data_IF_670348266922
#
_entry.id   IF_670348266922
#
_cell.length_a   1.000
_cell.length_b   1.000
_cell.length_c   1.000
_cell.angle_alpha   90.00
_cell.angle_beta   90.00
_cell.angle_gamma   90.00
#
_symmetry.space_group_name_H-M   'P 1'
#
loop_
_entity.id
_entity.type
_entity.pdbx_description
1 polymer ?
#
# COMPACT_ATOMS: atom_id res chain seq x y z
N UNK A 1 -42.65 -13.52 41.08
CA UNK A 1 -41.96 -13.86 40.31
C UNK A 1 -41.81 -13.26 39.48
N UNK A 2 -40.65 -11.95 39.29
CA UNK A 2 -40.27 -10.84 38.66
C UNK A 2 -39.43 -10.94 38.04
N UNK A 3 -39.73 -10.67 36.30
CA UNK A 3 -38.96 -11.14 35.00
C UNK A 3 -37.59 -9.64 34.88
N UNK A 4 -36.73 -10.18 35.02
CA UNK A 4 -35.65 -9.14 34.27
C UNK A 4 -35.36 -8.75 32.52
N UNK A 5 -35.42 -7.76 32.32
CA UNK A 5 -35.44 -7.50 31.16
C UNK A 5 -33.99 -7.94 30.03
N UNK A 6 -34.17 -8.95 29.11
CA UNK A 6 -33.00 -8.51 28.71
C UNK A 6 -32.30 -7.29 27.61
N UNK A 7 -31.40 -7.21 27.84
CA UNK A 7 -30.60 -5.95 26.96
C UNK A 7 -30.46 -6.44 25.84
N UNK A 8 -31.19 -6.20 24.93
CA UNK A 8 -30.75 -6.04 23.52
C UNK A 8 -29.68 -5.30 23.18
N UNK A 9 -28.44 -5.99 22.84
CA UNK A 9 -27.43 -5.17 22.53
C UNK A 9 -27.70 -4.98 21.03
N UNK A 10 -28.32 -3.63 20.61
CA UNK A 10 -27.71 -2.72 19.02
C UNK A 10 -26.99 -2.60 18.87
N UNK A 11 -26.08 -3.66 17.66
CA UNK A 11 -25.10 -3.74 16.71
C UNK A 11 -25.40 -2.23 15.86
N UNK A 12 -24.09 -1.37 16.01
CA UNK A 12 -23.87 -0.25 15.59
C UNK A 12 -23.48 -0.68 14.07
N UNK A 13 -24.03 0.11 13.19
CA UNK A 13 -24.02 0.22 11.70
C UNK A 13 -23.06 0.28 11.20
N UNK A 14 -22.01 -0.59 10.96
CA UNK A 14 -20.78 -0.63 10.25
C UNK A 14 -21.27 0.39 9.55
N UNK A 15 -19.99 1.55 9.65
CA UNK A 15 -19.98 2.79 8.79
C UNK A 15 -19.64 2.06 7.64
N UNK A 16 -20.44 3.08 6.46
CA UNK A 16 -20.24 2.10 4.91
C UNK A 16 -18.89 2.65 4.45
N UNK A 17 -18.30 1.85 4.34
CA UNK A 17 -16.73 1.94 3.96
C UNK A 17 -16.99 2.32 2.42
N UNK A 18 -16.20 3.17 1.54
CA UNK A 18 -16.29 3.86 0.12
C UNK A 18 -15.88 2.61 -0.17
N UNK A 19 -16.29 1.91 -1.25
CA UNK A 19 -15.86 1.26 -2.20
C UNK A 19 -14.61 1.79 -2.90
N UNK A 20 -13.57 1.22 -2.48
CA UNK A 20 -12.79 2.00 -3.33
C UNK A 20 -12.46 1.68 -5.14
N UNK A 21 -13.41 1.12 -5.50
CA UNK A 21 -13.75 0.90 -7.35
C UNK A 21 -14.43 2.32 -7.53
N UNK A 22 -15.24 3.06 -6.61
CA UNK A 22 -15.87 4.17 -7.13
C UNK A 22 -14.72 4.91 -6.96
N UNK A 23 -13.76 5.08 -6.27
CA UNK A 23 -12.79 5.95 -6.32
C UNK A 23 -11.42 5.99 -7.39
N UNK A 24 -10.95 4.67 -7.46
CA UNK A 24 -9.70 4.14 -8.25
C UNK A 24 -10.54 4.44 -10.18
N UNK A 25 -9.59 5.14 -10.50
CA UNK A 25 -8.96 5.25 -12.06
C UNK A 25 -9.51 3.66 -12.76
N UNK A 26 -9.57 3.70 -13.89
CA UNK A 26 -10.04 2.76 -14.44
C UNK A 26 -9.22 1.63 -15.07
N UNK A 27 -7.59 2.63 -15.21
CA UNK A 27 -6.07 2.47 -15.45
C UNK A 27 -5.56 1.53 -14.10
N UNK A 28 -6.32 2.06 -12.73
CA UNK A 28 -5.36 1.40 -11.83
C UNK A 28 -6.44 0.71 -11.33
N UNK A 29 -7.70 0.57 -11.86
CA UNK A 29 -8.28 -1.06 -11.70
C UNK A 29 -7.91 -2.07 -12.24
N UNK A 30 -7.39 -1.85 -13.61
CA UNK A 30 -6.62 -2.84 -14.28
C UNK A 30 -5.13 -3.26 -14.33
N UNK A 31 -4.13 -2.14 -13.26
CA UNK A 31 -3.16 -2.77 -12.27
C UNK A 31 -3.59 -3.31 -11.71
N UNK A 32 -4.65 -3.16 -10.72
CA UNK A 32 -4.45 -4.19 -9.48
C UNK A 32 -5.13 -5.44 -9.64
N UNK A 33 -6.01 -5.18 -10.63
CA UNK A 33 -6.45 -6.86 -11.39
C UNK A 33 -5.82 -7.68 -11.49
N UNK A 34 -4.30 -7.22 -12.29
CA UNK A 34 -3.06 -7.67 -12.87
C UNK A 34 -1.83 -7.72 -11.76
N UNK A 35 -2.11 -7.57 -10.80
CA UNK A 35 -0.91 -7.61 -9.80
C UNK A 35 -0.15 -8.92 -9.57
N UNK A 36 -0.69 -10.09 -9.69
CA UNK A 36 -0.34 -11.05 -9.55
C UNK A 36 1.03 -11.86 -10.59
N UNK A 37 0.80 -11.02 -11.85
CA UNK A 37 1.34 -11.66 -12.82
C UNK A 37 2.54 -10.77 -12.85
N UNK A 38 2.49 -9.53 -12.60
CA UNK A 38 3.34 -8.51 -12.76
C UNK A 38 3.98 -8.81 -11.07
N UNK A 39 3.91 -9.08 -10.45
CA UNK A 39 4.55 -9.72 -9.17
C UNK A 39 5.65 -10.85 -9.12
N UNK A 40 5.34 -11.67 -10.30
CA UNK A 40 5.83 -12.66 -10.44
C UNK A 40 6.98 -12.73 -11.26
N UNK A 41 6.42 -11.96 -12.82
CA UNK A 41 7.24 -11.73 -13.28
C UNK A 41 8.68 -10.53 -12.65
N UNK A 42 8.26 -9.58 -12.18
CA UNK A 42 9.03 -9.01 -11.59
C UNK A 42 10.13 -9.35 -10.49
N UNK A 43 9.90 -10.68 -9.61
CA UNK A 43 10.26 -11.24 -9.21
C UNK A 43 11.51 -12.22 -10.07
N UNK A 44 10.82 -12.74 -10.68
CA UNK A 44 11.78 -13.86 -11.81
C UNK A 44 12.45 -12.90 -12.35
N UNK A 45 12.57 -11.42 -12.66
CA UNK A 45 13.25 -10.44 -13.78
C UNK A 45 14.55 -10.17 -12.37
N UNK A 46 14.29 -9.60 -11.48
CA UNK A 46 15.16 -9.48 -10.54
C UNK A 46 16.18 -10.63 -9.67
N UNK A 47 14.88 -11.74 -9.67
CA UNK A 47 16.44 -12.75 -9.66
C UNK A 47 17.51 -13.16 -10.58
N UNK A 48 16.89 -13.35 -12.00
CA UNK A 48 17.76 -13.20 -13.31
C UNK A 48 18.77 -12.43 -13.20
N UNK A 49 18.34 -11.30 -12.81
CA UNK A 49 19.57 -9.86 -12.68
C UNK A 49 20.51 -10.17 -11.52
N UNK A 50 20.14 -11.35 -10.61
CA UNK A 50 21.34 -11.36 -9.66
C UNK A 50 20.80 -11.31 -8.26
N UNK A 51 19.38 -10.69 -7.75
CA UNK A 51 19.39 -10.42 -6.67
C UNK A 51 18.18 -11.37 -5.94
N UNK A 52 18.59 -12.80 -6.00
CA UNK A 52 17.88 -13.66 -5.59
C UNK A 52 18.27 -14.27 -4.03
N UNK A 53 19.66 -13.51 -3.49
CA UNK A 53 19.83 -13.88 -2.30
C UNK A 53 19.38 -12.69 -1.58
N UNK A 54 18.80 -11.73 -1.83
CA UNK A 54 18.94 -10.27 -1.16
C UNK A 54 16.72 -10.37 -1.35
N UNK A 55 16.03 -11.23 -2.37
CA UNK A 55 15.33 -11.67 -2.51
C UNK A 55 14.70 -12.83 -0.97
N UNK A 56 15.37 -13.46 -1.12
CA UNK A 56 15.36 -14.76 -0.35
C UNK A 56 15.11 -14.40 0.82
N UNK A 57 16.84 -13.53 1.23
CA UNK A 57 16.32 -12.98 3.09
C UNK A 57 15.48 -12.13 3.17
N UNK A 58 14.52 -11.36 2.35
CA UNK A 58 13.59 -10.38 2.73
C UNK A 58 12.07 -11.07 2.59
N UNK A 59 12.04 -12.72 2.97
CA UNK A 59 11.11 -13.90 3.12
C UNK A 59 9.87 -12.76 2.80
N UNK A 60 9.02 -12.68 3.88
CA UNK A 60 7.59 -12.44 4.13
C UNK A 60 7.09 -11.12 3.14
N UNK A 61 8.28 -10.31 3.46
CA UNK A 61 8.23 -9.27 1.99
C UNK A 61 7.84 -9.15 0.88
N UNK A 62 8.46 -10.42 -0.01
CA UNK A 62 7.71 -11.00 -0.99
C UNK A 62 7.22 -11.98 -1.78
N UNK A 63 6.89 -12.47 -0.40
CA UNK A 63 6.03 -13.56 -0.57
C UNK A 63 4.71 -13.34 -0.73
N UNK A 64 4.29 -13.21 -2.12
CA UNK A 64 2.95 -12.51 -2.51
C UNK A 64 1.27 -13.46 -1.68
N UNK A 65 1.66 -14.76 -1.33
CA UNK A 65 0.34 -15.29 -0.46
C UNK A 65 0.31 -15.01 0.92
N UNK A 66 1.48 -14.50 1.39
CA UNK A 66 1.60 -13.67 2.92
C UNK A 66 0.55 -12.37 3.01
N UNK A 67 -0.40 -12.39 3.35
CA UNK A 67 -1.25 -11.68 3.55
C UNK A 67 -2.38 -12.10 5.18
N UNK A 68 -2.26 -11.31 6.23
CA UNK A 68 -2.73 -11.62 7.39
C UNK A 68 -3.93 -10.33 7.58
N UNK A 69 -4.70 -10.89 8.43
CA UNK A 69 -5.76 -10.09 8.73
C UNK A 69 -5.72 -8.90 9.78
N UNK A 70 -6.50 -7.89 9.26
CA UNK A 70 -6.30 -6.73 9.80
C UNK A 70 -5.50 -5.88 8.77
N UNK A 71 -5.50 -5.24 7.32
CA UNK A 71 -4.88 -5.18 6.62
C UNK A 71 -4.39 -3.71 6.56
N UNK A 72 -5.12 -2.70 7.40
CA UNK A 72 -4.73 -1.66 7.59
C UNK A 72 -4.18 -1.24 8.52
N UNK A 73 -2.40 -0.69 8.24
CA UNK A 73 -1.69 -0.11 9.56
C UNK A 73 -2.60 1.08 10.18
N UNK A 74 -2.28 0.78 11.78
CA UNK A 74 -3.18 1.57 12.64
C UNK A 74 -2.38 3.36 12.48
N UNK A 75 -2.97 4.05 13.23
CA UNK A 75 -2.68 5.41 13.02
C UNK A 75 -1.01 5.50 13.71
N UNK A 76 0.15 6.22 13.41
CA UNK A 76 1.24 6.36 14.03
C UNK A 76 2.36 7.16 12.86
N UNK A 77 3.15 7.18 13.72
CA UNK A 77 5.01 7.44 12.70
C UNK A 77 5.37 5.94 12.45
N UNK A 78 5.92 5.48 11.14
CA UNK A 78 6.30 4.30 10.45
C UNK A 78 7.79 4.98 9.65
N UNK A 79 8.77 3.68 9.72
CA UNK A 79 9.82 3.74 8.74
C UNK A 79 9.49 2.84 8.29
N UNK A 80 9.83 3.37 6.57
CA UNK A 80 9.48 3.00 5.31
C UNK A 80 10.25 2.90 4.37
N UNK A 81 10.59 2.04 3.57
CA UNK A 81 11.67 1.63 2.79
C UNK A 81 10.76 1.30 1.11
N UNK A 82 11.10 1.57 0.17
CA UNK A 82 10.78 1.04 -1.62
C UNK A 82 12.15 0.24 -1.68
N UNK A 83 11.83 -0.84 -2.45
CA UNK A 83 12.05 -1.75 -3.01
C UNK A 83 11.23 -2.11 -4.32
N UNK A 84 12.16 -1.98 -5.72
CA UNK A 84 12.21 -1.77 -6.75
C UNK A 84 12.43 -3.11 -7.39
N UNK A 85 11.26 -3.82 -8.43
CA UNK A 85 11.47 -5.29 -8.84
C UNK A 85 11.27 -5.45 -10.15
N UNK A 86 12.02 -5.73 -10.78
CA UNK A 86 12.31 -5.62 -12.64
C UNK A 86 12.48 -4.58 -12.40
N UNK A 87 13.27 -3.89 -13.81
CA UNK A 87 13.46 -3.30 -14.57
C UNK A 87 12.23 -3.42 -15.58
N UNK A 88 11.75 -1.85 -15.88
CA UNK A 88 10.27 -1.54 -16.33
C UNK A 88 11.16 -1.23 -18.58
N UNK A 89 12.36 -1.03 -18.14
CA UNK A 89 13.04 -0.73 -19.70
C UNK A 89 14.50 -1.57 -19.17
N UNK A 90 14.92 -2.48 -20.40
CA UNK A 90 16.58 -2.56 -20.39
C UNK A 90 17.72 -2.05 -20.18
N UNK A 91 17.56 -0.70 -19.84
CA UNK A 91 18.96 -0.36 -19.13
C UNK A 91 18.60 0.36 -18.02
N UNK A 92 17.31 -0.21 -17.13
CA UNK A 92 17.12 0.09 -15.46
C UNK A 92 17.55 -1.16 -15.45
N UNK A 93 17.75 -0.82 -13.66
CA UNK A 93 18.44 -2.25 -12.95
C UNK A 93 17.42 -2.84 -12.55
N UNK A 94 17.51 -4.13 -12.53
CA UNK A 94 16.54 -4.89 -12.12
C UNK A 94 15.88 -5.25 -10.14
N UNK A 95 16.77 -4.74 -9.59
CA UNK A 95 16.64 -4.56 -8.24
C UNK A 95 16.78 -3.25 -7.35
N UNK A 96 16.26 -2.30 -6.84
CA UNK A 96 16.85 -1.76 -6.11
C UNK A 96 16.20 -1.34 -5.37
N UNK A 97 16.91 -1.65 -3.72
CA UNK A 97 16.65 -1.24 -2.36
C UNK A 97 16.77 -0.06 -1.47
N UNK A 98 16.05 0.84 -1.56
CA UNK A 98 16.57 2.16 -0.80
C UNK A 98 16.37 2.19 0.48
N UNK A 99 16.94 3.04 1.33
CA UNK A 99 17.29 3.32 2.91
C UNK A 99 15.69 3.27 3.26
N UNK A 100 16.13 3.59 4.59
CA UNK A 100 14.44 3.47 5.13
C UNK A 100 14.09 5.58 4.97
N UNK A 101 13.00 5.73 5.16
CA UNK A 101 12.38 7.15 4.99
C UNK A 101 11.20 7.37 6.10
N UNK A 102 10.76 8.29 6.27
CA UNK A 102 10.21 8.70 7.67
C UNK A 102 8.29 8.65 6.55
N UNK A 103 7.52 7.66 7.19
CA UNK A 103 6.11 7.53 6.65
C UNK A 103 5.33 7.99 7.73
N UNK A 104 3.97 8.72 7.77
CA UNK A 104 2.90 8.25 8.74
C UNK A 104 1.44 7.67 8.35
N UNK A 105 0.96 7.12 9.06
CA UNK A 105 -0.08 6.74 8.36
C UNK A 105 -1.50 7.13 9.86
N UNK A 106 -2.08 8.52 9.53
CA UNK A 106 -3.54 9.23 10.01
C UNK A 106 -4.70 8.70 9.81
N UNK A 107 -5.45 8.89 10.66
CA UNK A 107 -6.96 8.13 10.68
C UNK A 107 -7.35 9.86 11.38
N UNK A 108 -8.77 10.49 9.80
CA UNK A 108 -9.22 11.16 10.53
C UNK A 108 -10.45 10.79 10.73
N UNK A 109 -11.75 11.27 11.52
CA UNK A 109 -13.10 11.24 11.69
C UNK A 109 -13.53 12.51 11.43
N UNK A 110 -14.60 12.30 10.15
CA UNK A 110 -15.98 12.55 10.07
C UNK A 110 -17.21 12.54 9.98
N UNK A 111 -18.15 13.43 9.78
CA UNK A 111 -19.15 12.58 9.92
C UNK A 111 -19.82 11.22 8.58
N UNK A 112 -18.97 11.58 7.56
CA UNK A 112 -18.95 10.53 6.63
C UNK A 112 -18.04 9.12 7.02
N UNK A 113 -17.89 9.01 8.22
CA UNK A 113 -17.18 7.99 8.70
C UNK A 113 -15.54 8.30 9.27
N UNK A 114 -14.04 7.28 9.19
CA UNK A 114 -13.27 7.09 9.22
C UNK A 114 -12.37 7.43 8.00
N UNK A 115 -11.43 8.29 7.62
CA UNK A 115 -10.25 7.92 6.62
C UNK A 115 -9.23 7.50 7.17
N UNK A 116 -8.51 6.67 6.43
CA UNK A 116 -7.14 6.70 6.68
C UNK A 116 -6.18 6.56 5.69
N UNK A 117 -5.63 7.84 5.92
CA UNK A 117 -4.04 8.19 4.93
C UNK A 117 -2.61 7.66 5.08
N UNK A 118 -1.56 7.37 4.29
CA UNK A 118 -0.59 7.13 4.01
C UNK A 118 0.41 7.79 3.33
N UNK A 119 1.12 8.90 3.95
CA UNK A 119 1.92 9.72 3.26
C UNK A 119 3.37 9.40 4.29
N UNK A 120 4.68 9.55 2.89
CA UNK A 120 5.66 8.92 3.02
C UNK A 120 6.75 10.52 2.71
N UNK A 121 7.09 10.98 3.97
CA UNK A 121 6.99 12.40 4.40
C UNK A 121 8.71 12.86 3.70
N UNK A 122 9.66 11.88 3.82
CA UNK A 122 10.78 12.18 3.10
C UNK A 122 11.29 11.94 1.86
N UNK A 123 12.11 12.28 1.56
CA UNK A 123 12.69 11.87 -0.17
C UNK A 123 12.02 12.26 -1.19
N UNK A 124 12.78 11.73 -2.11
CA UNK A 124 12.45 12.94 -3.86
C UNK A 124 10.96 12.44 -4.12
N UNK A 125 10.78 11.20 -4.16
CA UNK A 125 9.54 10.27 -4.16
C UNK A 125 8.60 10.25 -3.25
N UNK A 126 7.23 10.26 -2.84
CA UNK A 126 6.66 10.78 -1.70
C UNK A 126 5.41 10.35 -2.01
N UNK A 127 5.17 8.81 -1.96
CA UNK A 127 3.25 8.58 -2.13
C UNK A 127 2.97 9.00 -1.13
N UNK A 128 1.44 9.63 -1.61
CA UNK A 128 0.93 10.28 -0.78
C UNK A 128 -0.52 9.71 -1.10
N UNK A 129 -1.78 9.43 0.08
CA UNK A 129 -3.05 9.02 -0.36
C UNK A 129 -3.59 8.31 0.70
N UNK A 130 -5.02 7.77 0.33
CA UNK A 130 -5.89 7.11 1.33
C UNK A 130 -6.11 6.01 1.28
N UNK A 131 -6.32 5.27 2.24
CA UNK A 131 -6.08 3.15 2.43
C UNK A 131 -7.87 2.79 2.90
N UNK A 132 -8.24 2.44 1.45
CA UNK A 132 -9.15 1.60 1.33
C UNK A 132 -9.63 0.70 2.24
N UNK A 133 -10.24 0.14 3.23
CA UNK A 133 -10.54 -1.33 2.84
C UNK A 133 -11.31 -2.18 2.25
N UNK A 134 -10.55 -3.37 2.14
CA UNK A 134 -11.39 -3.82 0.88
C UNK A 134 -11.93 -5.34 2.09
N UNK A 135 -11.20 -6.25 1.94
CA UNK A 135 -11.53 -7.18 3.13
C UNK A 135 -11.28 -8.25 3.89
N UNK A 136 -11.13 -9.15 4.96
CA UNK A 136 -10.44 -9.32 5.69
C UNK A 136 -8.98 -9.42 5.80
N UNK A 137 -8.14 -8.95 4.66
CA UNK A 137 -7.05 -9.41 4.39
C UNK A 137 -5.68 -8.13 3.76
N UNK A 138 -6.49 -7.76 2.91
CA UNK A 138 -5.91 -6.55 1.88
C UNK A 138 -7.21 -5.22 2.52
N UNK A 139 -6.53 -4.14 2.10
CA UNK A 139 -6.65 -3.02 1.98
C UNK A 139 -6.28 -2.69 0.51
N UNK A 140 -6.68 -1.16 0.09
CA UNK A 140 -5.89 -0.72 -1.09
C UNK A 140 -5.89 1.19 -0.42
N UNK A 141 -4.34 0.98 -1.50
CA UNK A 141 -3.95 2.25 -1.46
C UNK A 141 -4.49 3.03 -2.41
N UNK A 142 -4.95 4.41 -2.58
CA UNK A 142 -5.19 5.36 -4.06
C UNK A 142 -4.78 6.55 -3.42
N UNK A 143 -3.76 7.09 -4.66
CA UNK A 143 -2.54 8.23 -4.04
C UNK A 143 -2.05 8.58 -4.99
N UNK A 144 -1.26 9.59 -5.08
CA UNK A 144 -0.24 10.41 -5.75
C UNK A 144 1.44 10.13 -5.77
N UNK A 145 2.21 10.66 -6.37
CA UNK A 145 3.34 10.23 -6.17
C UNK A 145 3.55 12.13 -6.35
N UNK A 146 4.11 12.55 -4.85
CA UNK A 146 4.17 13.95 -4.87
C UNK A 146 5.87 13.63 -4.74
N UNK A 147 6.17 14.75 -5.73
CA UNK A 147 7.95 14.94 -6.20
C UNK A 147 8.50 15.96 -4.27
N UNK A 148 9.31 15.39 -3.93
CA UNK A 148 10.53 15.81 -2.71
C UNK A 148 10.42 17.32 -2.32
N UNK A 149 10.15 18.41 -3.82
CA UNK A 149 10.01 19.70 -3.62
C UNK A 149 9.19 20.38 -4.08
N UNK A 150 7.70 19.69 -4.21
CA UNK A 150 6.04 20.33 -3.99
C UNK A 150 5.86 20.16 -2.59
N UNK A 151 5.22 21.15 -2.32
CA UNK A 151 4.53 21.49 -0.79
C UNK A 151 3.70 20.94 -0.67
N UNK A 152 2.39 20.63 -1.85
CA UNK A 152 1.06 19.45 -1.70
C UNK A 152 1.15 18.81 -2.75
N UNK A 153 0.65 17.55 -2.49
CA UNK A 153 0.22 16.66 -3.22
C UNK A 153 -0.70 16.81 -4.54
N UNK A 154 -0.67 16.57 -5.59
CA UNK A 154 -1.55 16.34 -6.48
C UNK A 154 -2.69 15.48 -5.85
N UNK A 155 -4.42 15.72 -6.53
CA UNK A 155 -5.25 15.36 -6.25
C UNK A 155 -5.10 13.59 -7.09
N UNK A 156 -5.37 12.65 -6.21
CA UNK A 156 -5.45 11.77 -7.17
C UNK A 156 -6.40 11.36 -8.76
N UNK A 157 -6.08 10.96 -9.96
CA UNK A 157 -6.87 10.96 -10.74
C UNK A 157 -6.92 12.33 -11.88
N UNK A 158 -5.53 13.20 -11.38
CA UNK A 158 -5.58 14.75 -11.80
C UNK A 158 -4.23 14.23 -13.13
N UNK A 159 -3.38 13.59 -12.57
CA UNK A 159 -1.92 13.43 -13.62
C UNK A 159 -1.95 11.38 -13.49
N UNK A 160 -2.39 10.89 -14.42
CA UNK A 160 -2.29 9.30 -14.72
C UNK A 160 -0.57 8.97 -14.81
N UNK A 161 0.01 9.80 -14.82
CA UNK A 161 1.71 9.14 -14.64
C UNK A 161 2.11 9.30 -13.05
N UNK A 162 1.06 10.37 -12.32
CA UNK A 162 1.56 10.53 -10.62
C UNK A 162 0.32 9.25 -10.19
N UNK A 163 -0.48 8.95 -10.71
CA UNK A 163 -1.62 7.95 -9.82
C UNK A 163 -0.83 6.51 -9.54
N UNK A 164 -0.90 6.67 -7.99
CA UNK A 164 -0.44 5.35 -7.21
C UNK A 164 -1.13 4.69 -6.68
N UNK A 165 -1.51 3.15 -7.27
CA UNK A 165 -2.12 2.39 -6.50
C UNK A 165 -1.77 0.92 -6.38
N UNK A 166 -1.92 0.50 -5.35
CA UNK A 166 -0.83 -0.31 -4.97
C UNK A 166 -2.24 -1.56 -3.02
N UNK A 167 -1.93 -2.72 -3.39
CA UNK A 167 -2.21 -3.29 -2.29
C UNK A 167 -1.62 -2.97 -1.19
N UNK A 168 -2.72 -3.03 -0.11
CA UNK A 168 -1.54 -2.68 1.57
C UNK A 168 -2.17 -4.48 2.30
N UNK A 169 -1.32 -4.72 2.80
CA UNK A 169 -1.01 -5.99 3.21
C UNK A 169 -0.55 -6.23 4.61
N UNK A 170 -1.24 -6.19 6.02
CA UNK A 170 -0.15 -7.20 6.94
C UNK A 170 0.62 -7.97 6.42
N UNK A 171 1.66 -8.38 6.99
CA UNK A 171 2.87 -9.60 6.44
C UNK A 171 3.28 -10.12 7.89
N UNK A 172 3.44 -8.89 9.15
CA UNK A 172 3.74 -9.81 10.37
C UNK A 172 3.28 -8.47 11.58
N UNK A 173 3.93 -9.09 12.80
CA UNK A 173 3.14 -8.55 13.98
C UNK A 173 2.77 -6.64 13.86
N UNK A 174 4.15 -6.68 13.40
CA UNK A 174 4.15 -5.32 13.56
C UNK A 174 5.26 -4.68 12.10
N UNK A 175 4.72 -5.07 10.76
CA UNK A 175 5.15 -5.05 9.66
C UNK A 175 4.02 -5.56 8.83
N UNK A 176 4.01 -4.15 7.51
CA UNK A 176 3.16 -4.34 6.47
C UNK A 176 3.54 -3.85 5.37
N UNK A 177 3.23 -3.80 4.46
CA UNK A 177 3.69 -3.59 2.68
C UNK A 177 2.56 -3.03 1.86
N UNK A 178 2.94 -2.02 1.32
CA UNK A 178 2.20 -1.39 0.15
C UNK A 178 3.00 -1.88 -1.19
N UNK A 179 2.25 -2.73 -2.33
CA UNK A 179 2.59 -3.66 -3.38
C UNK A 179 1.91 -3.04 -4.30
N UNK A 180 3.02 -2.09 -5.16
CA UNK A 180 2.61 -1.01 -6.41
C UNK A 180 2.88 -1.55 -7.81
N UNK A 181 1.75 -2.50 -8.49
CA UNK A 181 2.04 -3.22 -9.84
C UNK A 181 1.80 -1.96 -10.83
N UNK A 182 2.95 -1.64 -11.85
CA UNK A 182 3.17 -1.54 -12.79
C UNK A 182 3.04 0.42 -12.99
N UNK A 183 3.80 0.82 -12.20
CA UNK A 183 4.11 1.80 -11.40
C UNK A 183 4.76 3.02 -12.64
N UNK A 184 4.11 4.13 -12.75
CA UNK A 184 4.78 4.93 -14.11
C UNK A 184 6.16 4.78 -14.78
N UNK A 185 7.32 4.77 -14.36
CA UNK A 185 8.31 5.05 -14.59
C UNK A 185 9.71 4.37 -14.26
N UNK A 186 9.89 3.16 -13.54
CA UNK A 186 10.79 2.49 -13.35
C UNK A 186 11.48 1.26 -13.14
N UNK A 187 9.84 0.85 -12.77
CA UNK A 187 9.94 -0.90 -12.52
C UNK A 187 8.89 -1.26 -12.84
N UNK A 188 9.33 -2.45 -12.67
CA UNK A 188 7.60 -3.64 -12.98
C UNK A 188 6.67 -3.52 -12.02
N UNK A 189 7.58 -3.82 -10.46
CA UNK A 189 6.76 -3.19 -9.43
C UNK A 189 7.44 -2.49 -8.39
N UNK A 190 6.60 -1.90 -7.64
CA UNK A 190 7.40 -1.03 -6.02
C UNK A 190 7.08 -1.91 -5.39
N UNK A 191 7.73 -2.41 -4.11
CA UNK A 191 7.40 -2.69 -2.67
C UNK A 191 7.61 -1.50 -1.93
N UNK A 192 6.83 -1.62 -1.26
CA UNK A 192 6.96 -0.27 -0.09
C UNK A 192 6.59 -1.11 1.55
N UNK A 193 7.78 -1.22 1.93
CA UNK A 193 7.58 -1.95 3.62
C UNK A 193 7.64 -0.48 4.40
N UNK A 194 6.31 -1.06 5.60
CA UNK A 194 6.02 -0.19 6.41
C UNK A 194 6.61 -0.97 8.14
N UNK A 195 7.11 -0.38 8.59
CA UNK A 195 7.39 -0.60 10.01
C UNK A 195 7.08 0.43 11.18
N UNK A 196 5.88 0.28 12.35
CA UNK A 196 6.12 1.14 12.79
C UNK A 196 7.38 1.61 13.76
N UNK A 197 7.76 3.17 13.70
CA UNK A 197 8.59 3.78 14.82
C UNK A 197 7.63 3.84 16.23
N UNK A 198 8.60 3.26 17.08
CA UNK A 198 7.57 2.50 18.80
C UNK A 198 6.95 3.68 19.38
#
# INVERSE_FOLDING_TARGET
MTGLPALSLLAAPAAAQTDWRRVATPTDRARLADWRTVWAGALARARAGGAGAEIAAAGALFDYDRALPRPVPPAGDYRCRIVKLGAAKRWMLPYVAYPFFACRVAVTASGAGETVTLAKLTGSQRQVGTIHPRDGERAVFLGTLMYGYEDRPLPYGRDAKRDVAGWVERIGERRWRMAMPSPAFESMLDVMELVPVD
#
